data_IF_062527000936
#
_entry.id   IF_062527000936
#
_cell.length_a   1.000
_cell.length_b   1.000
_cell.length_c   1.000
_cell.angle_alpha   90.00
_cell.angle_beta   90.00
_cell.angle_gamma   90.00
#
_symmetry.space_group_name_H-M   'P 1'
#
loop_
_entity.id
_entity.type
_entity.pdbx_description
1 polymer ?
#
# COMPACT_ATOMS: atom_id res chain seq x y z
N UNK A 1 21.62 -44.43 -6.20
CA UNK A 1 22.39 -44.63 -7.12
C UNK A 1 22.33 -44.74 -8.64
N UNK A 2 20.87 -45.82 -8.52
CA UNK A 2 19.83 -45.93 -10.04
C UNK A 2 19.38 -44.92 -10.68
N UNK A 3 19.00 -44.21 -9.74
CA UNK A 3 18.04 -42.87 -10.39
C UNK A 3 18.39 -41.53 -11.31
N UNK A 4 19.56 -41.18 -11.48
CA UNK A 4 20.58 -40.58 -12.07
C UNK A 4 20.97 -40.77 -13.81
N UNK A 5 20.79 -42.39 -13.84
CA UNK A 5 21.25 -42.40 -15.52
C UNK A 5 20.37 -41.92 -16.60
N UNK A 6 18.84 -41.32 -16.48
CA UNK A 6 18.25 -40.85 -17.83
C UNK A 6 18.01 -39.47 -16.93
N UNK A 7 18.46 -38.73 -16.05
CA UNK A 7 18.27 -37.66 -15.82
C UNK A 7 18.95 -36.46 -16.55
N UNK A 8 18.36 -35.42 -16.96
CA UNK A 8 19.27 -34.16 -18.09
C UNK A 8 18.81 -33.55 -16.66
N UNK A 9 21.14 -32.72 -17.26
CA UNK A 9 21.39 -31.91 -16.16
C UNK A 9 21.46 -30.51 -16.92
N UNK A 10 20.52 -29.54 -16.28
CA UNK A 10 20.56 -28.28 -16.65
C UNK A 10 21.10 -27.29 -15.41
N UNK A 11 22.63 -26.94 -15.61
CA UNK A 11 23.16 -25.80 -14.72
C UNK A 11 23.24 -24.64 -15.19
N UNK A 12 22.66 -23.93 -14.09
CA UNK A 12 22.57 -22.15 -13.37
C UNK A 12 23.94 -21.73 -13.33
N UNK A 13 23.77 -20.83 -13.82
CA UNK A 13 25.25 -19.60 -13.36
C UNK A 13 25.18 -19.26 -12.31
N UNK A 14 24.52 -20.23 -10.93
CA UNK A 14 24.35 -19.32 -9.65
C UNK A 14 24.91 -20.04 -8.93
N UNK A 15 25.94 -19.60 -8.38
CA UNK A 15 26.60 -19.97 -6.81
C UNK A 15 25.69 -19.70 -5.53
N UNK A 16 26.46 -20.46 -4.33
CA UNK A 16 25.45 -20.81 -3.26
C UNK A 16 25.31 -19.41 -2.13
N UNK A 17 26.42 -18.97 -2.73
CA UNK A 17 26.50 -17.20 -2.10
C UNK A 17 25.84 -16.37 -2.84
N UNK A 18 25.12 -16.60 -3.98
CA UNK A 18 24.20 -15.48 -4.41
C UNK A 18 23.07 -15.60 -3.69
N UNK A 19 22.61 -13.76 -3.37
CA UNK A 19 22.18 -13.59 -2.46
C UNK A 19 21.78 -13.63 -1.11
N UNK A 20 22.71 -13.83 -0.48
CA UNK A 20 23.09 -14.62 0.71
C UNK A 20 22.83 -14.24 1.78
N UNK A 21 22.42 -12.95 1.85
CA UNK A 21 21.08 -12.30 2.77
C UNK A 21 19.75 -12.79 2.90
N UNK A 22 19.65 -13.68 1.48
CA UNK A 22 17.97 -14.17 1.72
C UNK A 22 17.64 -15.52 2.72
N UNK A 23 16.49 -15.50 3.42
CA UNK A 23 16.17 -16.27 4.21
C UNK A 23 15.03 -17.50 3.44
N UNK A 24 14.85 -18.21 4.25
CA UNK A 24 13.19 -19.51 3.97
C UNK A 24 12.42 -18.69 3.30
N UNK A 25 11.49 -17.59 4.38
CA UNK A 25 10.62 -16.35 3.91
C UNK A 25 10.97 -15.78 2.55
N UNK A 26 12.02 -15.32 2.52
CA UNK A 26 12.05 -14.63 1.08
C UNK A 26 11.99 -15.56 -0.04
N UNK A 27 12.39 -16.92 -0.03
CA UNK A 27 12.73 -17.86 -0.63
C UNK A 27 10.90 -18.10 -0.96
N UNK A 28 10.33 -18.31 -0.10
CA UNK A 28 8.87 -18.82 -0.36
C UNK A 28 7.55 -17.68 -0.91
N UNK A 29 7.85 -16.44 -0.64
CA UNK A 29 7.67 -14.97 -1.00
C UNK A 29 7.24 -15.16 -2.35
N UNK A 30 8.70 -15.57 -2.97
CA UNK A 30 8.51 -15.05 -4.60
C UNK A 30 8.36 -16.49 -5.36
N UNK A 31 7.60 -17.72 -4.61
CA UNK A 31 6.92 -18.97 -4.96
C UNK A 31 5.72 -19.01 -4.85
N UNK A 32 5.24 -18.06 -3.99
CA UNK A 32 3.81 -17.84 -3.39
C UNK A 32 2.94 -16.11 -4.82
N UNK A 33 3.97 -15.48 -4.44
CA UNK A 33 3.79 -14.87 -5.83
C UNK A 33 3.69 -15.40 -7.28
N UNK A 34 4.47 -16.16 -7.68
CA UNK A 34 4.29 -16.93 -9.10
C UNK A 34 3.28 -17.19 -8.78
N UNK A 35 2.64 -18.22 -7.28
CA UNK A 35 1.10 -18.92 -7.83
C UNK A 35 0.13 -18.24 -7.73
N UNK A 36 -0.04 -16.92 -6.79
CA UNK A 36 -1.04 -15.59 -7.09
C UNK A 36 -0.93 -14.87 -8.15
N UNK A 37 -0.25 -14.81 -9.06
CA UNK A 37 -0.29 -14.22 -9.90
C UNK A 37 -0.53 -14.98 -11.00
N UNK A 38 -0.85 -16.05 -11.19
CA UNK A 38 -1.09 -16.96 -11.81
C UNK A 38 -2.78 -17.33 -11.41
N UNK A 39 -3.13 -17.22 -10.51
CA UNK A 39 -4.18 -17.01 -10.15
C UNK A 39 -5.19 -15.76 -10.62
N UNK A 40 -4.44 -14.87 -10.36
CA UNK A 40 -4.66 -13.27 -10.61
C UNK A 40 -5.23 -13.46 -12.53
N UNK A 41 -4.18 -13.83 -13.45
CA UNK A 41 -4.62 -13.93 -14.55
C UNK A 41 -5.62 -15.15 -15.29
N UNK A 42 -5.52 -16.47 -14.29
CA UNK A 42 -6.39 -16.92 -14.36
C UNK A 42 -7.78 -17.62 -13.19
N UNK A 43 -8.58 -17.31 -13.06
CA UNK A 43 -9.47 -17.02 -11.94
C UNK A 43 -10.04 -18.43 -11.16
N UNK A 44 -9.77 -19.43 -12.35
CA UNK A 44 -10.01 -20.95 -12.35
C UNK A 44 -8.57 -21.65 -11.81
N UNK A 45 -7.68 -21.19 -12.03
CA UNK A 45 -6.06 -21.74 -11.95
C UNK A 45 -5.94 -21.61 -10.38
N UNK A 46 -6.34 -21.91 -9.65
CA UNK A 46 -6.59 -21.62 -7.88
C UNK A 46 -5.14 -21.83 -7.26
N UNK A 47 -4.51 -21.10 -6.62
CA UNK A 47 -3.35 -21.00 -5.78
C UNK A 47 -4.03 -21.91 -4.22
N UNK A 48 -2.51 -22.81 -3.77
CA UNK A 48 -3.00 -23.54 -2.65
C UNK A 48 -1.84 -23.35 -1.95
N UNK A 49 -1.51 -23.97 -0.90
CA UNK A 49 -0.44 -23.89 0.21
C UNK A 49 -0.78 -25.16 1.01
N UNK A 50 -0.13 -26.23 0.84
CA UNK A 50 -0.64 -27.66 1.59
C UNK A 50 0.79 -28.18 2.36
N UNK A 51 0.49 -28.22 3.50
CA UNK A 51 1.59 -28.61 4.22
C UNK A 51 1.50 -29.95 5.27
N UNK A 52 2.24 -31.10 5.00
CA UNK A 52 2.72 -32.16 5.40
C UNK A 52 3.42 -32.42 6.92
N UNK A 53 3.09 -32.00 8.03
CA UNK A 53 3.96 -32.03 9.21
C UNK A 53 4.46 -33.27 9.57
N UNK A 54 4.04 -34.62 9.13
CA UNK A 54 4.78 -36.09 9.08
C UNK A 54 6.11 -35.94 7.68
N UNK A 55 5.48 -35.67 6.75
CA UNK A 55 6.72 -35.50 5.91
C UNK A 55 7.50 -34.25 5.76
N UNK A 56 7.28 -33.25 6.51
CA UNK A 56 7.97 -32.10 6.38
C UNK A 56 7.62 -31.46 5.42
N UNK A 57 7.01 -31.79 4.85
CA UNK A 57 6.78 -31.28 2.99
C UNK A 57 5.90 -30.07 2.84
N UNK A 58 6.00 -29.38 2.12
CA UNK A 58 5.39 -27.87 2.20
C UNK A 58 5.05 -27.73 0.47
N UNK A 59 3.63 -27.90 0.37
CA UNK A 59 3.23 -28.03 -1.43
C UNK A 59 3.10 -26.48 -1.75
N UNK A 60 2.69 -25.76 -3.35
CA UNK A 60 2.69 -25.00 -3.59
C UNK A 60 1.85 -25.27 -4.86
N UNK A 61 0.68 -25.39 -5.32
CA UNK A 61 -0.07 -25.84 -6.34
C UNK A 61 -1.02 -25.13 -7.23
N UNK A 62 -0.96 -25.18 -8.24
CA UNK A 62 -1.27 -24.68 -8.88
C UNK A 62 -1.99 -25.71 -10.42
N UNK A 63 -3.02 -25.85 -10.54
CA UNK A 63 -3.89 -26.81 -11.54
C UNK A 63 -3.70 -26.31 -12.87
N UNK A 64 -3.35 -25.49 -13.04
CA UNK A 64 -3.45 -25.64 -14.53
C UNK A 64 -2.08 -24.99 -15.30
N UNK A 65 -1.30 -24.43 -14.19
CA UNK A 65 0.38 -24.10 -14.55
C UNK A 65 1.13 -25.15 -14.94
N UNK A 66 1.85 -24.48 -16.33
CA UNK A 66 2.95 -25.27 -16.77
C UNK A 66 4.40 -24.75 -17.07
N UNK A 67 5.41 -25.18 -16.59
CA UNK A 67 6.35 -24.49 -16.70
C UNK A 67 7.66 -25.21 -18.24
N UNK A 68 8.16 -24.18 -19.14
CA UNK A 68 9.21 -23.94 -20.02
C UNK A 68 10.49 -24.32 -19.77
N UNK A 69 11.11 -25.46 -20.07
CA UNK A 69 12.40 -26.01 -19.60
C UNK A 69 12.84 -24.22 -19.90
N UNK A 70 12.84 -23.91 -21.03
CA UNK A 70 13.46 -22.49 -21.14
C UNK A 70 13.59 -21.30 -20.56
N UNK A 71 12.40 -21.59 -19.30
CA UNK A 71 12.58 -20.55 -18.15
C UNK A 71 13.77 -20.73 -17.27
N UNK A 72 14.44 -21.76 -16.90
CA UNK A 72 15.72 -21.92 -16.52
C UNK A 72 16.62 -21.07 -16.79
N UNK A 73 16.54 -20.46 -18.44
CA UNK A 73 17.28 -19.47 -18.53
C UNK A 73 17.46 -17.81 -17.82
N UNK A 74 18.10 -17.08 -17.46
CA UNK A 74 18.13 -16.15 -16.25
C UNK A 74 17.92 -14.65 -17.54
N UNK A 75 17.30 -13.81 -16.94
CA UNK A 75 16.22 -12.85 -17.79
C UNK A 75 15.08 -13.09 -19.08
N UNK A 76 14.76 -14.16 -18.55
CA UNK A 76 13.51 -14.75 -19.76
C UNK A 76 12.33 -14.86 -18.91
N UNK A 77 11.49 -13.62 -18.85
CA UNK A 77 10.39 -13.61 -18.34
C UNK A 77 9.25 -14.04 -19.71
N UNK A 78 8.24 -14.64 -19.00
CA UNK A 78 6.71 -14.30 -19.38
C UNK A 78 5.47 -13.40 -19.32
N UNK A 79 6.60 -12.28 -18.44
CA UNK A 79 5.60 -11.20 -17.81
C UNK A 79 5.56 -10.03 -17.69
N UNK A 80 6.78 -9.78 -19.00
CA UNK A 80 6.93 -8.43 -19.65
C UNK A 80 5.72 -7.74 -19.95
N UNK A 81 5.11 -6.83 -19.04
CA UNK A 81 4.06 -5.69 -19.52
C UNK A 81 2.59 -5.98 -19.09
N UNK A 82 2.75 -7.00 -17.87
CA UNK A 82 1.12 -7.09 -17.45
C UNK A 82 1.10 -6.01 -15.94
N UNK A 83 0.77 -5.36 -15.54
CA UNK A 83 0.48 -4.21 -14.63
C UNK A 83 -0.24 -4.69 -13.30
N UNK A 84 -1.20 -6.08 -13.61
CA UNK A 84 -1.94 -7.07 -12.78
C UNK A 84 -0.93 -8.31 -12.03
N UNK A 85 0.60 -8.23 -12.39
CA UNK A 85 1.20 -9.03 -11.95
C UNK A 85 1.85 -8.52 -11.34
N UNK A 86 3.16 -8.88 -9.66
CA UNK A 86 3.85 -8.68 -9.22
C UNK A 86 5.45 -8.69 -10.02
N UNK A 87 5.09 -10.23 -10.09
CA UNK A 87 6.59 -10.48 -11.18
C UNK A 87 6.46 -10.05 -12.20
N UNK A 88 8.06 -9.38 -12.57
CA UNK A 88 8.71 -9.05 -13.69
C UNK A 88 9.18 -10.03 -14.18
N UNK A 89 10.66 -10.18 -13.71
CA UNK A 89 11.78 -10.86 -14.14
C UNK A 89 11.60 -12.36 -14.64
N UNK A 90 10.65 -13.10 -14.41
CA UNK A 90 10.77 -14.40 -14.42
C UNK A 90 11.81 -15.43 -14.15
N UNK A 91 12.73 -14.72 -13.33
CA UNK A 91 14.13 -15.33 -12.50
C UNK A 91 13.69 -16.29 -10.69
N UNK A 92 12.31 -16.04 -10.11
CA UNK A 92 11.94 -15.08 -8.47
C UNK A 92 11.92 -17.21 -8.54
N UNK A 93 11.54 -17.88 -9.14
CA UNK A 93 11.71 -19.69 -8.45
C UNK A 93 12.63 -20.28 -8.49
N UNK A 94 13.81 -19.90 -9.92
CA UNK A 94 15.10 -20.14 -9.71
C UNK A 94 16.30 -19.77 -8.31
N UNK A 95 15.95 -18.53 -7.76
CA UNK A 95 16.57 -17.79 -6.49
C UNK A 95 15.83 -18.42 -5.30
N UNK A 96 14.46 -19.20 -5.56
CA UNK A 96 14.12 -19.44 -4.38
C UNK A 96 14.51 -21.06 -4.42
N UNK A 97 14.59 -21.74 -5.21
CA UNK A 97 15.69 -23.17 -5.24
C UNK A 97 17.07 -23.12 -4.66
N UNK A 98 17.50 -21.88 -5.28
CA UNK A 98 18.77 -21.71 -4.43
C UNK A 98 18.97 -21.14 -3.07
N UNK A 99 18.16 -20.71 -2.79
CA UNK A 99 18.12 -20.16 -1.26
C UNK A 99 17.64 -21.74 -0.39
N UNK A 100 16.33 -22.03 -0.87
CA UNK A 100 16.43 -23.36 -0.43
C UNK A 100 17.19 -24.53 -0.10
N UNK A 101 17.65 -24.66 -1.65
CA UNK A 101 18.66 -25.62 -1.58
C UNK A 101 20.19 -25.22 -0.45
N UNK A 102 20.56 -24.00 -0.33
CA UNK A 102 21.38 -23.32 0.47
C UNK A 102 20.97 -23.88 2.13
N UNK A 103 19.54 -23.51 2.43
CA UNK A 103 19.39 -23.53 3.57
C UNK A 103 18.91 -25.01 4.17
N UNK A 104 19.63 -26.60 3.42
CA UNK A 104 19.71 -27.54 3.47
C UNK A 104 18.00 -28.21 3.36
N UNK A 105 16.92 -27.08 2.53
CA UNK A 105 15.84 -27.93 2.18
C UNK A 105 16.17 -28.32 0.72
N UNK A 106 15.02 -29.25 0.61
CA UNK A 106 14.73 -29.98 -0.73
C UNK A 106 13.97 -29.02 -1.76
N UNK A 107 13.73 -29.19 -3.07
CA UNK A 107 13.34 -27.94 -3.94
C UNK A 107 12.80 -29.00 -5.20
N UNK A 108 11.27 -29.32 -5.23
CA UNK A 108 11.46 -30.08 -6.55
C UNK A 108 9.77 -29.96 -7.23
N UNK A 109 9.90 -29.87 -8.54
CA UNK A 109 8.87 -29.27 -9.55
C UNK A 109 8.19 -30.14 -9.83
N UNK A 110 7.40 -30.40 -9.78
CA UNK A 110 6.49 -31.37 -10.11
C UNK A 110 5.56 -30.64 -11.72
N UNK A 111 6.04 -30.88 -12.67
CA UNK A 111 5.40 -30.40 -13.82
C UNK A 111 4.52 -31.15 -14.69
N UNK A 112 3.83 -31.77 -14.27
CA UNK A 112 2.79 -33.17 -14.41
C UNK A 112 2.34 -32.91 -15.83
N UNK A 113 1.89 -31.68 -16.43
CA UNK A 113 1.23 -31.67 -18.43
C UNK A 113 2.03 -31.66 -18.94
N UNK A 114 3.71 -31.70 -17.91
CA UNK A 114 4.99 -32.37 -19.13
C UNK A 114 5.37 -33.57 -19.01
N UNK A 115 5.11 -34.78 -18.02
CA UNK A 115 5.53 -35.51 -17.30
C UNK A 115 6.12 -35.77 -16.94
N UNK A 116 7.05 -34.59 -16.17
CA UNK A 116 8.39 -34.19 -15.68
C UNK A 116 8.52 -33.56 -14.09
N UNK A 117 9.69 -34.61 -13.56
CA UNK A 117 9.86 -33.74 -12.24
C UNK A 117 11.03 -33.22 -12.63
N UNK A 118 11.37 -32.05 -12.01
CA UNK A 118 12.77 -31.03 -12.03
C UNK A 118 13.44 -31.05 -10.12
N UNK A 119 14.30 -31.80 -10.08
CA UNK A 119 14.64 -30.99 -8.74
C UNK A 119 16.18 -30.66 -8.96
N UNK A 120 16.24 -29.98 -7.49
CA UNK A 120 17.44 -28.82 -7.63
C UNK A 120 17.99 -29.09 -6.58
N UNK A 121 19.21 -29.32 -7.03
CA UNK A 121 20.97 -29.48 -5.74
C UNK A 121 21.77 -28.80 -6.67
N UNK A 122 22.99 -28.65 -5.20
CA UNK A 122 24.09 -28.59 -5.91
C UNK A 122 25.26 -29.45 -6.43
N UNK A 123 25.59 -29.27 -7.51
CA UNK A 123 26.43 -29.63 -8.05
C UNK A 123 28.03 -28.74 -8.41
N UNK A 124 29.17 -29.62 -8.25
CA UNK A 124 30.30 -29.05 -8.43
C UNK A 124 30.66 -29.37 -10.43
N UNK A 125 30.22 -27.73 -10.75
CA UNK A 125 30.38 -28.14 -12.24
C UNK A 125 31.86 -28.14 -12.81
N UNK A 126 32.21 -29.10 -13.93
CA UNK A 126 33.11 -29.60 -14.65
C UNK A 126 33.50 -28.20 -15.20
N UNK A 127 32.56 -27.24 -16.02
CA UNK A 127 32.89 -26.38 -16.80
C UNK A 127 33.27 -24.79 -16.15
N UNK A 128 32.94 -24.92 -15.06
CA UNK A 128 32.79 -23.77 -14.00
C UNK A 128 33.70 -23.70 -13.41
N UNK A 129 34.18 -24.87 -12.82
CA UNK A 129 35.44 -25.35 -11.56
C UNK A 129 34.67 -24.38 -10.39
N UNK A 130 33.30 -24.56 -10.13
CA UNK A 130 32.67 -23.60 -8.91
C UNK A 130 31.57 -24.50 -8.77
N UNK A 131 31.24 -25.32 -7.33
CA UNK A 131 29.82 -25.30 -6.92
C UNK A 131 28.60 -24.31 -7.46
N UNK A 132 27.58 -24.85 -8.21
CA UNK A 132 26.68 -24.02 -8.87
C UNK A 132 25.27 -24.91 -8.49
N UNK A 133 24.31 -23.88 -8.96
CA UNK A 133 22.79 -24.57 -8.54
C UNK A 133 22.55 -25.59 -9.82
N UNK A 134 22.08 -26.87 -10.02
CA UNK A 134 21.71 -27.42 -11.39
C UNK A 134 20.46 -28.00 -11.17
N UNK A 135 19.33 -28.16 -12.07
CA UNK A 135 18.26 -28.64 -11.97
C UNK A 135 18.77 -30.12 -13.06
N UNK A 136 17.54 -31.24 -12.03
CA UNK A 136 17.69 -32.36 -12.97
C UNK A 136 16.41 -32.62 -13.26
N UNK A 137 16.22 -33.27 -14.53
CA UNK A 137 14.81 -33.37 -15.00
C UNK A 137 14.83 -34.63 -15.49
N UNK A 138 14.28 -35.13 -15.02
CA UNK A 138 13.05 -36.51 -15.03
C UNK A 138 12.07 -37.09 -15.82
N UNK A 139 11.90 -37.53 -16.60
CA UNK A 139 10.62 -37.91 -17.08
C UNK A 139 10.09 -38.56 -16.44
N UNK A 140 8.42 -38.51 -16.11
CA UNK A 140 7.44 -39.19 -15.16
C UNK A 140 6.30 -39.44 -15.85
N UNK A 141 5.73 -40.58 -15.76
CA UNK A 141 4.10 -40.98 -16.18
C UNK A 141 3.29 -40.48 -14.45
N UNK A 142 2.42 -39.91 -15.00
CA UNK A 142 1.44 -38.99 -13.02
C UNK A 142 0.26 -38.81 -14.38
N UNK A 143 -0.96 -39.70 -13.14
CA UNK A 143 -1.84 -39.00 -13.75
C UNK A 143 -2.78 -37.98 -12.78
N UNK A 144 -1.70 -36.88 -12.48
CA UNK A 144 -2.21 -35.50 -11.50
C UNK A 144 -1.92 -34.49 -13.07
N UNK A 145 -2.37 -33.83 -12.13
CA UNK A 145 -2.06 -32.36 -12.97
C UNK A 145 -1.54 -31.21 -12.59
N UNK A 146 -1.52 -29.86 -13.45
CA UNK A 146 -1.01 -28.94 -13.63
C UNK A 146 0.50 -28.94 -12.53
N UNK A 147 0.95 -27.72 -12.14
CA UNK A 147 1.94 -27.27 -11.15
C UNK A 147 2.36 -27.85 -9.90
N UNK A 148 3.46 -28.79 -9.41
CA UNK A 148 3.26 -28.39 -7.94
C UNK A 148 4.97 -28.29 -7.58
N UNK A 149 5.08 -27.12 -7.08
CA UNK A 149 6.49 -26.89 -6.19
C UNK A 149 6.49 -27.72 -4.87
N UNK A 150 7.32 -28.21 -4.52
CA UNK A 150 7.24 -29.00 -3.15
C UNK A 150 8.60 -28.44 -2.73
N UNK A 151 8.63 -27.97 -1.09
CA UNK A 151 9.89 -27.66 -0.46
C UNK A 151 9.66 -28.68 0.23
N UNK A 152 11.08 -29.82 0.44
CA UNK A 152 10.76 -30.86 1.77
C UNK A 152 11.76 -29.74 2.62
N UNK A 153 11.94 -30.82 4.15
CA UNK A 153 12.14 -30.27 5.11
C UNK A 153 11.78 -28.95 5.97
N UNK A 154 10.56 -29.10 5.77
CA UNK A 154 10.17 -27.84 6.39
C UNK A 154 9.31 -27.93 7.87
N UNK A 155 9.96 -27.79 8.78
CA UNK A 155 9.57 -27.84 9.95
C UNK A 155 8.24 -27.10 10.35
N UNK A 156 7.39 -27.65 11.44
CA UNK A 156 6.11 -27.15 11.35
C UNK A 156 6.40 -25.61 12.55
N UNK A 157 7.57 -25.26 12.87
CA UNK A 157 7.48 -23.57 13.11
C UNK A 157 7.69 -22.99 11.94
N UNK A 158 8.55 -23.33 11.15
CA UNK A 158 8.74 -22.82 9.77
C UNK A 158 7.38 -22.21 9.04
N UNK A 159 6.66 -23.23 8.47
CA UNK A 159 5.20 -22.89 8.44
C UNK A 159 4.16 -22.50 8.53
N UNK A 160 4.51 -22.64 10.43
CA UNK A 160 3.77 -21.53 11.32
C UNK A 160 3.84 -19.78 11.14
N UNK A 161 5.21 -19.75 10.37
CA UNK A 161 5.31 -18.57 10.83
C UNK A 161 4.94 -17.79 9.05
N UNK A 162 4.65 -18.42 8.15
CA UNK A 162 4.46 -18.06 7.04
C UNK A 162 3.09 -16.96 6.91
N UNK A 163 1.98 -17.14 8.05
CA UNK A 163 1.21 -16.54 8.18
C UNK A 163 2.06 -15.02 7.94
N UNK A 164 2.76 -14.60 8.79
CA UNK A 164 3.29 -13.44 8.57
C UNK A 164 4.13 -12.68 7.41
N UNK A 165 3.93 -13.84 6.20
CA UNK A 165 4.36 -13.58 4.82
C UNK A 165 2.98 -13.28 4.11
N UNK A 166 1.72 -14.04 3.87
CA UNK A 166 1.06 -14.37 3.24
C UNK A 166 -0.31 -14.60 4.20
N UNK A 167 -1.38 -13.08 3.44
CA UNK A 167 -2.65 -12.97 4.31
C UNK A 167 -3.66 -14.44 4.38
N UNK A 168 -3.34 -14.81 3.14
CA UNK A 168 -4.43 -16.29 2.67
C UNK A 168 -3.81 -17.61 3.24
N UNK A 169 -3.17 -17.63 4.54
CA UNK A 169 -3.03 -18.71 5.11
C UNK A 169 -4.33 -19.64 5.88
N UNK A 170 -4.69 -20.67 5.54
CA UNK A 170 -5.67 -20.80 6.13
C UNK A 170 -6.24 -20.66 7.28
N UNK A 171 -7.38 -19.89 7.48
CA UNK A 171 -8.23 -19.78 9.02
C UNK A 171 -7.92 -18.15 8.79
N UNK A 172 -7.46 -16.85 8.23
CA UNK A 172 -7.91 -15.79 8.14
C UNK A 172 -9.26 -15.43 7.92
N UNK A 173 -9.91 -15.47 8.67
CA UNK A 173 -11.24 -14.59 8.12
C UNK A 173 -10.89 -13.23 8.99
N UNK A 174 -11.16 -12.10 8.24
CA UNK A 174 -10.79 -10.88 9.08
C UNK A 174 -11.77 -9.80 8.42
N UNK A 175 -12.29 -9.05 9.38
CA UNK A 175 -13.10 -8.24 8.88
C UNK A 175 -12.58 -7.22 7.71
N UNK A 176 -13.60 -6.56 6.75
CA UNK A 176 -12.80 -5.86 5.65
C UNK A 176 -13.79 -5.19 5.16
N UNK A 177 -12.98 -3.66 4.23
CA UNK A 177 -13.70 -3.00 3.46
C UNK A 177 -13.31 -3.26 1.93
N UNK A 178 -14.27 -3.58 0.93
CA UNK A 178 -13.88 -3.64 -0.29
C UNK A 178 -13.65 -2.16 -1.41
N UNK A 179 -12.31 -1.87 -2.02
CA UNK A 179 -12.42 -0.61 -2.58
C UNK A 179 -11.71 -0.97 -3.98
N UNK A 180 -12.27 -0.11 -4.89
CA UNK A 180 -11.23 -0.34 -6.01
C UNK A 180 -9.74 -0.66 -6.11
N UNK A 181 -9.71 -0.19 -5.16
CA UNK A 181 -7.63 -0.29 -4.96
C UNK A 181 -7.38 -1.89 -4.27
N UNK A 182 -8.45 -2.44 -3.63
CA UNK A 182 -7.57 -3.09 -2.57
C UNK A 182 -8.37 -3.37 -1.60
N UNK A 183 -8.23 -4.06 -0.40
CA UNK A 183 -8.97 -4.24 0.38
C UNK A 183 -8.69 -3.71 1.95
N UNK A 184 -9.03 -3.29 2.60
CA UNK A 184 -8.92 -2.35 4.36
C UNK A 184 -9.51 -3.32 5.21
N UNK A 185 -7.96 -3.80 5.93
CA UNK A 185 -8.50 -4.88 6.71
C UNK A 185 -8.69 -3.86 8.55
N UNK A 186 -9.88 -4.41 9.14
CA UNK A 186 -10.61 -3.46 10.12
C UNK A 186 -10.54 -3.76 11.21
N UNK A 187 -9.63 -5.48 11.21
CA UNK A 187 -9.15 -6.09 12.85
C UNK A 187 -8.27 -5.00 12.79
N UNK A 188 -8.16 -5.35 14.74
CA UNK A 188 -7.06 -3.87 15.05
C UNK A 188 -5.47 -5.02 15.30
N UNK A 189 -5.79 -6.09 15.17
CA UNK A 189 -4.31 -7.02 14.85
C UNK A 189 -3.69 -6.93 13.83
N UNK A 190 -4.20 -6.36 12.10
CA UNK A 190 -3.51 -5.57 11.48
C UNK A 190 -3.12 -4.59 11.29
N UNK A 191 -3.55 -3.30 12.22
CA UNK A 191 -3.30 -1.97 12.59
C UNK A 191 -1.84 -2.06 11.95
N UNK A 192 -1.30 -1.69 11.17
CA UNK A 192 0.41 -0.88 10.21
C UNK A 192 0.73 -2.07 9.60
N UNK A 193 -0.16 -3.33 8.89
CA UNK A 193 0.35 -4.55 7.85
C UNK A 193 -0.15 -3.95 6.70
N UNK A 194 0.64 -3.94 5.80
CA UNK A 194 0.79 -3.81 4.51
C UNK A 194 1.01 -4.98 3.74
N UNK A 195 0.21 -5.25 3.01
CA UNK A 195 0.00 -6.32 2.05
C UNK A 195 -0.34 -5.76 0.49
N UNK A 196 0.12 -6.33 -0.33
CA UNK A 196 0.29 -6.32 -2.27
C UNK A 196 0.11 -7.72 -2.32
N UNK A 197 -1.37 -7.76 -2.64
CA UNK A 197 -1.86 -9.10 -3.83
C UNK A 197 -1.62 -10.55 -2.29
N UNK A 198 -2.01 -9.96 -1.43
CA UNK A 198 -2.21 -10.91 -0.01
C UNK A 198 -0.81 -11.03 0.77
N UNK A 199 0.58 -10.69 0.28
CA UNK A 199 1.81 -10.61 0.84
C UNK A 199 2.48 -9.52 1.54
N UNK A 200 2.67 -10.00 2.44
CA UNK A 200 3.17 -8.40 3.68
C UNK A 200 4.56 -7.83 3.10
N UNK A 201 4.45 -6.71 3.58
CA UNK A 201 5.43 -6.01 2.98
C UNK A 201 5.46 -4.42 3.76
N UNK A 202 6.78 -4.43 4.02
CA UNK A 202 7.26 -3.77 4.69
C UNK A 202 6.93 -2.05 4.26
N UNK A 203 6.24 -1.20 5.38
CA UNK A 203 6.21 0.11 5.27
C UNK A 203 6.36 1.02 6.59
N UNK A 204 7.03 2.04 6.23
CA UNK A 204 7.48 2.92 6.91
C UNK A 204 6.37 3.93 7.70
N UNK A 205 4.87 3.49 7.51
CA UNK A 205 3.78 4.56 7.77
C UNK A 205 3.28 3.84 9.14
N UNK A 206 2.40 4.76 9.75
CA UNK A 206 1.85 5.08 11.05
C UNK A 206 0.17 4.74 10.56
N UNK A 207 0.07 3.52 10.37
CA UNK A 207 -1.37 3.48 9.63
C UNK A 207 -2.09 2.76 10.98
N UNK A 208 -3.68 3.11 10.69
CA UNK A 208 -5.19 2.89 11.21
C UNK A 208 -5.16 1.55 11.54
N UNK A 209 -5.07 0.87 10.16
CA UNK A 209 -5.50 -0.07 9.37
C UNK A 209 -4.79 -1.05 8.96
N UNK A 210 -5.15 -2.12 8.80
CA UNK A 210 -4.08 -2.94 7.67
C UNK A 210 -4.72 -2.86 6.40
N UNK A 211 -4.05 -3.15 5.15
CA UNK A 211 -4.20 -3.30 3.51
C UNK A 211 -3.71 -3.57 2.98
N UNK A 212 -4.84 -4.54 2.26
CA UNK A 212 -4.09 -5.44 0.92
C UNK A 212 -4.23 -4.85 -0.15
N UNK A 213 -3.24 -4.02 -0.99
CA UNK A 213 -3.41 -3.37 -2.00
C UNK A 213 -3.42 -4.44 -3.68
N UNK A 214 -3.84 -4.00 -4.70
CA UNK A 214 -3.25 -4.85 -5.87
C UNK A 214 -2.57 -3.92 -6.81
N UNK A 215 -1.92 -5.06 -7.05
CA UNK A 215 -0.39 -4.75 -7.66
C UNK A 215 -0.35 -3.70 -8.40
N UNK A 216 -1.71 -2.92 -8.92
CA UNK A 216 -1.18 -1.93 -10.27
C UNK A 216 -1.24 -0.60 -9.53
N UNK A 217 -1.54 -0.58 -8.33
CA UNK A 217 -1.48 0.44 -7.44
C UNK A 217 -0.15 0.86 -6.62
N UNK A 218 0.71 -0.18 -6.22
CA UNK A 218 1.36 -0.53 -5.20
C UNK A 218 2.91 -1.41 -6.13
N UNK A 219 3.53 -0.66 -6.12
CA UNK A 219 4.98 -0.84 -7.26
C UNK A 219 5.64 -1.61 -6.08
N UNK A 220 6.29 -2.47 -5.83
CA UNK A 220 7.41 -3.40 -5.66
C UNK A 220 8.82 -2.96 -5.54
N UNK A 221 9.65 -2.88 -4.90
CA UNK A 221 11.03 -3.17 -4.87
C UNK A 221 11.13 -4.62 -6.24
N UNK A 222 12.74 -5.04 -5.94
CA UNK A 222 12.94 -6.10 -6.73
C UNK A 222 13.07 -7.54 -5.79
N UNK A 223 13.23 -7.33 -4.26
CA UNK A 223 13.17 -8.50 -3.40
C UNK A 223 11.55 -8.26 -2.91
N UNK A 224 11.06 -6.98 -3.23
CA UNK A 224 9.67 -7.17 -2.97
C UNK A 224 9.39 -7.22 -1.53
N UNK A 225 10.46 -6.43 -0.67
CA UNK A 225 10.48 -6.70 0.97
C UNK A 225 9.87 -5.30 1.38
N UNK A 226 9.62 -4.40 0.98
CA UNK A 226 9.35 -3.39 1.10
C UNK A 226 8.65 -2.49 -0.14
N UNK A 227 8.08 -1.32 0.11
CA UNK A 227 7.16 -0.29 -0.93
C UNK A 227 7.50 1.43 -0.45
N UNK A 228 7.58 1.70 -1.28
CA UNK A 228 7.41 3.13 -1.30
C UNK A 228 6.52 3.99 -0.21
N UNK A 229 6.70 4.68 0.61
CA UNK A 229 5.48 4.93 1.81
C UNK A 229 4.55 6.20 1.48
N UNK A 230 5.01 6.74 -0.03
CA UNK A 230 4.29 8.04 0.32
C UNK A 230 3.14 7.23 -1.15
N UNK A 231 3.46 6.64 -1.94
CA UNK A 231 2.58 6.12 -2.57
C UNK A 231 1.61 5.10 -1.79
N UNK A 232 1.86 4.55 -0.45
CA UNK A 232 1.01 3.79 0.75
C UNK A 232 -0.11 4.98 1.20
N UNK A 233 0.75 5.86 1.80
CA UNK A 233 -0.31 7.37 2.09
C UNK A 233 -1.21 8.10 1.16
N UNK A 234 -1.21 8.00 0.05
CA UNK A 234 -1.33 8.56 -1.13
C UNK A 234 -2.82 7.16 -1.65
N UNK A 235 -2.63 6.05 -1.35
CA UNK A 235 -3.95 5.32 -1.91
C UNK A 235 -4.06 4.72 -0.76
N UNK A 236 -3.82 4.72 0.66
CA UNK A 236 -4.73 4.66 1.87
C UNK A 236 -5.32 5.56 1.86
N UNK A 237 -5.51 7.05 1.58
CA UNK A 237 -6.33 8.22 1.60
C UNK A 237 -7.28 7.80 0.59
N UNK A 238 -7.02 7.23 -0.62
CA UNK A 238 -8.43 7.21 -1.73
C UNK A 238 -9.22 5.78 -1.35
N UNK A 239 -8.70 4.99 -0.61
CA UNK A 239 -9.27 3.81 0.08
C UNK A 239 -9.84 3.92 0.77
N UNK A 240 -9.50 4.89 2.05
CA UNK A 240 -10.30 5.30 2.96
C UNK A 240 -11.50 6.79 2.58
N UNK A 241 -11.21 7.23 1.93
CA UNK A 241 -12.58 8.03 1.10
C UNK A 241 -13.55 6.81 0.49
N UNK A 242 -12.97 6.06 -0.41
CA UNK A 242 -14.06 5.15 -0.81
C UNK A 242 -14.76 4.43 0.18
N UNK A 243 -14.52 3.83 1.06
CA UNK A 243 -14.92 2.73 1.97
C UNK A 243 -15.98 3.40 2.60
N UNK A 244 -15.74 4.55 2.97
CA UNK A 244 -16.47 6.07 3.96
C UNK A 244 -17.96 6.12 3.02
N UNK A 245 -17.48 6.50 1.84
CA UNK A 245 -18.27 6.69 0.97
C UNK A 245 -19.47 5.60 1.02
N UNK A 246 -18.82 4.51 0.72
CA UNK A 246 -19.95 3.50 0.66
C UNK A 246 -20.60 2.92 2.35
N UNK A 247 -19.77 3.65 2.97
CA UNK A 247 -20.94 3.22 4.34
C UNK A 247 -20.17 2.44 5.31
N UNK A 248 -18.87 1.55 4.77
CA UNK A 248 -18.05 1.14 5.44
C UNK A 248 -17.50 1.00 6.88
N UNK A 249 -16.76 2.53 6.54
CA UNK A 249 -16.38 3.42 7.59
C UNK A 249 -17.11 4.04 8.28
N UNK A 250 -17.60 4.46 8.89
CA UNK A 250 -18.32 5.84 9.53
C UNK A 250 -17.41 7.04 9.37
N UNK A 251 -18.26 8.65 8.93
CA UNK A 251 -17.59 9.46 9.07
C UNK A 251 -16.83 10.00 9.97
N UNK A 252 -17.52 9.81 11.64
CA UNK A 252 -16.86 9.90 12.83
C UNK A 252 -15.40 9.33 12.80
N UNK A 253 -15.25 7.97 12.34
CA UNK A 253 -13.76 7.69 12.66
C UNK A 253 -13.16 7.99 11.39
N UNK A 254 -13.47 8.49 10.26
CA UNK A 254 -12.84 9.17 9.32
C UNK A 254 -12.23 10.68 9.76
N UNK A 255 -13.25 11.36 10.67
CA UNK A 255 -12.95 12.61 11.10
C UNK A 255 -11.80 12.63 12.03
N UNK A 256 -11.77 11.97 13.17
CA UNK A 256 -10.81 12.07 13.99
C UNK A 256 -9.76 11.63 13.75
N UNK A 257 -9.65 10.48 12.53
CA UNK A 257 -8.19 10.60 11.95
C UNK A 257 -7.42 11.59 11.65
N UNK A 258 -8.17 12.95 10.27
CA UNK A 258 -8.39 13.93 10.09
C UNK A 258 -7.49 14.84 11.18
N UNK A 259 -8.30 14.94 12.18
CA UNK A 259 -8.25 15.47 13.28
C UNK A 259 -6.70 15.06 14.14
N UNK A 260 -6.75 14.00 14.44
CA UNK A 260 -5.38 13.16 14.86
C UNK A 260 -4.10 13.39 13.73
N UNK A 261 -4.13 13.72 12.52
CA UNK A 261 -3.63 13.46 11.24
C UNK A 261 -2.93 12.12 10.82
N UNK A 262 -3.38 10.96 11.26
CA UNK A 262 -3.17 9.85 10.41
C UNK A 262 -3.03 9.87 9.24
N UNK A 263 -1.77 8.89 9.21
CA UNK A 263 -0.75 8.53 7.60
C UNK A 263 -2.49 8.10 6.96
N UNK A 264 -3.01 7.78 6.95
CA UNK A 264 -3.93 6.42 6.38
C UNK A 264 -5.00 7.39 5.76
N UNK A 265 -4.84 9.28 6.01
CA UNK A 265 -5.54 9.94 5.77
C UNK A 265 -4.83 11.14 5.16
N UNK A 266 -3.33 11.03 4.99
CA UNK A 266 -2.69 12.47 5.03
C UNK A 266 -2.57 13.29 3.81
N UNK A 267 -3.42 12.55 2.69
CA UNK A 267 -3.71 12.97 1.53
C UNK A 267 -4.20 13.39 0.82
N UNK A 268 -5.56 13.33 1.83
CA UNK A 268 -7.14 14.38 1.77
C UNK A 268 -6.71 15.56 1.49
N UNK A 269 -6.04 16.68 1.91
CA UNK A 269 -5.63 17.73 1.51
C UNK A 269 -4.99 18.25 0.36
N UNK A 270 -4.40 16.77 -0.32
CA UNK A 270 -3.94 17.01 -1.82
C UNK A 270 -5.00 16.88 -2.81
N UNK A 271 -5.91 15.83 -2.40
CA UNK A 271 -6.73 15.06 -3.07
C UNK A 271 -8.43 15.47 -3.16
N UNK A 272 -8.66 16.90 -3.17
CA UNK A 272 -9.75 17.46 -2.63
C UNK A 272 -10.37 17.43 -3.98
N UNK A 273 -9.56 17.44 -5.48
CA UNK A 273 -10.23 16.99 -7.06
C UNK A 273 -11.01 15.61 -7.06
N UNK A 274 -10.61 14.96 -6.28
CA UNK A 274 -11.89 13.93 -6.55
C UNK A 274 -12.99 13.57 -5.72
N UNK A 275 -13.77 12.69 -6.64
CA UNK A 275 -15.14 12.66 -5.99
C UNK A 275 -15.37 12.47 -4.35
N UNK A 276 -14.71 11.13 -4.20
CA UNK A 276 -14.79 10.51 -2.67
C UNK A 276 -14.41 11.69 -1.71
N UNK A 277 -13.21 12.32 -1.75
CA UNK A 277 -12.92 13.18 -1.34
C UNK A 277 -13.33 14.34 -0.76
N UNK A 278 -14.00 15.01 -1.87
CA UNK A 278 -15.60 15.76 -2.10
C UNK A 278 -16.32 15.64 -1.44
N UNK A 279 -16.92 14.54 -1.29
CA UNK A 279 -17.49 13.78 -0.32
C UNK A 279 -17.48 13.91 1.34
N UNK A 280 -16.40 13.30 1.23
CA UNK A 280 -15.73 13.55 2.99
C UNK A 280 -15.49 15.13 3.17
N UNK A 281 -15.25 16.14 2.02
CA UNK A 281 -15.44 17.47 2.61
C UNK A 281 -16.79 17.96 2.97
N UNK A 282 -17.66 17.46 1.81
CA UNK A 282 -19.05 17.95 2.17
C UNK A 282 -19.69 17.63 3.43
N UNK A 283 -19.63 15.99 3.96
CA UNK A 283 -19.95 16.05 5.26
C UNK A 283 -19.24 16.09 6.22
N UNK A 284 -17.83 16.69 6.35
CA UNK A 284 -17.39 17.64 7.08
C UNK A 284 -17.69 19.33 7.55
N UNK A 285 -17.58 19.78 6.51
CA UNK A 285 -19.03 21.20 6.31
C UNK A 285 -20.30 20.68 6.95
N UNK A 286 -21.34 19.85 6.26
CA UNK A 286 -22.62 19.61 6.98
C UNK A 286 -22.15 19.33 8.65
N UNK A 287 -21.41 18.78 9.40
CA UNK A 287 -21.14 18.79 10.83
C UNK A 287 -20.31 19.23 11.43
N UNK A 288 -19.92 20.58 10.89
CA UNK A 288 -19.39 21.57 11.14
C UNK A 288 -20.37 22.44 11.64
N UNK A 289 -21.49 23.07 10.40
CA UNK A 289 -22.05 23.32 10.74
C UNK A 289 -23.59 23.29 11.57
N UNK A 290 -23.85 21.88 11.26
CA UNK A 290 -24.55 21.32 12.73
C UNK A 290 -24.17 21.14 14.04
N UNK A 291 -23.01 21.23 14.23
CA UNK A 291 -22.44 21.85 15.23
C UNK A 291 -21.82 23.47 15.77
N UNK A 292 -22.31 24.34 14.45
CA UNK A 292 -22.32 25.26 15.14
C UNK A 292 -23.16 26.49 13.91
N UNK A 293 -24.43 26.14 14.46
CA UNK A 293 -25.62 26.76 14.10
C UNK A 293 -25.29 28.51 13.91
N UNK A 294 -24.25 28.66 14.21
CA UNK A 294 -24.37 30.43 14.72
C UNK A 294 -24.23 31.19 13.13
N UNK A 295 -24.59 32.01 12.37
CA UNK A 295 -24.50 32.77 11.30
C UNK A 295 -22.97 32.74 11.13
N UNK A 296 -22.53 33.18 9.70
CA UNK A 296 -21.03 33.04 9.57
C UNK A 296 -19.91 32.62 10.80
N UNK A 297 -20.94 31.17 10.85
CA UNK A 297 -19.51 30.05 11.53
C UNK A 297 -18.27 30.20 10.52
N UNK A 298 -16.95 30.62 10.30
CA UNK A 298 -16.14 29.97 9.83
C UNK A 298 -14.44 29.00 10.39
N UNK A 299 -14.52 27.83 9.74
CA UNK A 299 -13.34 26.80 10.83
C UNK A 299 -11.87 27.89 10.08
N UNK A 300 -11.04 28.21 11.20
CA UNK A 300 -9.86 28.88 11.33
C UNK A 300 -9.07 28.12 11.90
N UNK A 301 -7.67 28.68 11.54
CA UNK A 301 -6.96 27.45 11.92
C UNK A 301 -5.50 28.87 12.89
N UNK A 302 -5.44 29.83 12.03
CA UNK A 302 -4.53 30.76 12.23
C UNK A 302 -5.43 32.19 13.45
N UNK A 303 -4.05 32.90 14.23
CA UNK A 303 -4.87 33.78 15.12
C UNK A 303 -4.93 35.26 14.07
N UNK A 304 -4.58 34.81 12.72
CA UNK A 304 -4.99 36.11 11.60
C UNK A 304 -6.50 35.70 10.93
N UNK A 305 -6.40 34.33 10.84
CA UNK A 305 -7.93 34.71 10.93
C UNK A 305 -9.10 34.48 11.26
N UNK A 306 -8.56 34.19 12.53
CA UNK A 306 -9.36 34.84 13.56
C UNK A 306 -10.00 36.20 13.95
N UNK A 307 -8.68 36.93 13.99
CA UNK A 307 -8.72 38.07 14.06
C UNK A 307 -9.86 38.92 12.51
N UNK A 308 -9.70 38.84 11.78
CA UNK A 308 -10.20 38.95 10.49
C UNK A 308 -11.68 38.55 10.90
N UNK A 309 -11.76 37.07 11.07
CA UNK A 309 -13.55 36.98 10.43
C UNK A 309 -14.27 37.54 11.68
N UNK A 310 -13.58 38.08 13.19
CA UNK A 310 -14.57 38.88 13.84
C UNK A 310 -14.54 40.52 13.64
N UNK A 311 -13.32 40.89 12.90
CA UNK A 311 -13.25 42.51 12.14
C UNK A 311 -14.59 42.27 11.49
N UNK A 312 -15.08 41.28 10.82
CA UNK A 312 -16.09 41.10 9.91
C UNK A 312 -17.50 40.67 10.42
N UNK A 313 -17.73 40.58 11.51
CA UNK A 313 -18.71 40.71 12.78
C UNK A 313 -18.80 38.93 12.62
N UNK A 314 -18.09 37.83 12.26
CA UNK A 314 -18.11 36.83 11.94
C UNK A 314 -17.67 36.10 13.13
N UNK A 315 -18.69 34.76 13.15
CA UNK A 315 -17.90 33.89 14.14
C UNK A 315 -17.11 32.66 14.13
N UNK A 316 -15.16 32.89 14.09
CA UNK A 316 -14.28 31.96 14.17
C UNK A 316 -14.36 30.98 14.68
N UNK A 317 -14.39 29.35 14.69
CA UNK A 317 -14.21 28.61 15.11
C UNK A 317 -13.10 28.35 14.90
N UNK A 318 -12.14 27.51 15.91
CA UNK A 318 -10.75 27.11 15.65
C UNK A 318 -11.10 25.76 15.86
N UNK A 319 -10.51 24.72 14.59
CA UNK A 319 -10.42 23.60 13.99
C UNK A 319 -9.27 23.27 14.24
N UNK A 320 -8.91 22.03 14.14
CA UNK A 320 -7.77 21.15 14.37
C UNK A 320 -6.72 21.35 12.93
N UNK A 321 -5.48 21.07 13.21
CA UNK A 321 -5.14 21.34 11.79
C UNK A 321 -5.48 20.40 10.51
N UNK A 322 -5.46 19.59 10.50
CA UNK A 322 -5.67 18.51 9.09
C UNK A 322 -6.84 18.94 8.57
N UNK A 323 -8.32 19.33 9.58
CA UNK A 323 -9.41 19.58 9.18
C UNK A 323 -9.12 21.40 8.56
N UNK A 324 -8.72 21.81 9.05
CA UNK A 324 -8.71 23.16 8.50
C UNK A 324 -7.70 23.40 6.98
N UNK A 325 -6.71 22.46 6.87
CA UNK A 325 -6.08 22.44 5.62
C UNK A 325 -6.91 21.61 4.74
N UNK A 326 -7.97 20.79 5.04
CA UNK A 326 -8.51 20.10 3.82
C UNK A 326 -9.93 21.13 3.47
N UNK A 327 -10.50 21.84 4.50
CA UNK A 327 -11.65 22.92 4.62
C UNK A 327 -11.17 24.05 4.19
N UNK A 328 -9.87 24.25 3.32
CA UNK A 328 -9.06 25.93 3.30
C UNK A 328 -9.86 26.52 2.25
N UNK A 329 -10.24 25.77 1.05
CA UNK A 329 -11.12 26.65 -0.14
C UNK A 329 -12.41 26.89 0.08
N UNK A 330 -13.07 26.44 1.36
CA UNK A 330 -14.42 26.85 1.82
C UNK A 330 -14.44 27.43 3.38
N UNK A 331 -13.23 27.77 3.66
CA UNK A 331 -12.53 28.94 4.82
C UNK A 331 -12.48 29.90 3.88
N UNK A 332 -11.72 30.25 2.86
CA UNK A 332 -11.49 31.13 2.17
C UNK A 332 -12.80 32.18 1.37
N UNK A 333 -13.41 30.82 0.78
CA UNK A 333 -14.77 31.03 0.46
C UNK A 333 -15.77 32.17 1.14
N UNK A 334 -16.13 31.14 2.68
CA UNK A 334 -16.67 31.96 3.71
C UNK A 334 -16.26 33.33 3.88
N UNK A 335 -14.96 33.80 3.94
CA UNK A 335 -14.14 35.01 4.53
C UNK A 335 -14.76 35.79 3.25
N UNK A 336 -14.80 35.51 2.14
CA UNK A 336 -14.68 36.83 1.12
C UNK A 336 -16.02 36.78 1.14
N UNK A 337 -17.47 35.91 1.49
CA UNK A 337 -18.58 36.28 1.41
C UNK A 337 -19.00 37.12 2.59
N UNK A 338 -18.18 36.55 3.24
CA UNK A 338 -18.34 37.64 4.88
C UNK A 338 -17.81 39.15 4.75
N UNK A 339 -17.21 39.45 4.01
CA UNK A 339 -16.49 40.54 3.88
C UNK A 339 -17.08 41.37 2.72
N UNK A 340 -17.94 41.06 1.97
CA UNK A 340 -18.89 41.27 0.72
C UNK A 340 -20.55 41.49 1.43
N UNK A 341 -20.51 41.41 2.74
CA UNK A 341 -21.65 41.74 3.32
C UNK A 341 -22.11 42.96 3.65
N UNK A 342 -22.64 43.90 3.36
CA UNK A 342 -23.24 45.76 3.62
C UNK A 342 -22.89 45.73 5.05
N UNK A 343 -22.02 46.29 6.06
CA UNK A 343 -22.13 46.98 7.08
C UNK A 343 -23.68 46.90 7.99
N UNK A 344 -24.16 46.60 8.61
CA UNK A 344 -25.60 47.11 8.83
C UNK A 344 -25.47 48.51 9.65
N UNK A 345 -24.12 49.29 9.82
CA UNK A 345 -24.05 50.56 10.47
C UNK A 345 -23.38 50.79 9.52
N UNK A 346 -23.53 52.15 9.08
CA UNK A 346 -23.17 53.32 8.20
C UNK A 346 -21.49 53.71 8.44
N UNK A 347 -20.46 52.50 7.95
CA UNK A 347 -19.02 52.74 8.41
C UNK A 347 -18.41 54.10 7.85
N UNK A 348 -17.69 54.63 8.83
CA UNK A 348 -17.19 55.92 7.98
C UNK A 348 -16.18 55.13 7.08
N UNK A 349 -15.41 56.34 6.35
CA UNK A 349 -14.06 56.03 5.57
C UNK A 349 -12.94 55.44 6.53
N UNK A 350 -12.56 56.08 7.59
CA UNK A 350 -12.00 56.06 8.30
C UNK A 350 -12.14 54.82 9.17
N UNK A 351 -13.23 54.55 9.46
CA UNK A 351 -13.29 53.03 10.46
C UNK A 351 -13.36 51.64 9.30
N UNK A 352 -13.31 51.79 8.10
CA UNK A 352 -13.08 50.93 7.01
C UNK A 352 -11.62 50.54 7.22
N UNK A 353 -10.84 51.65 6.87
CA UNK A 353 -9.19 51.82 6.91
C UNK A 353 -8.91 51.22 8.22
N UNK A 354 -9.08 51.77 9.17
CA UNK A 354 -9.07 51.25 10.42
C UNK A 354 -9.37 49.64 10.54
N UNK A 355 -9.89 49.07 10.41
CA UNK A 355 -10.78 48.07 10.03
C UNK A 355 -9.77 47.07 9.26
N UNK A 356 -9.54 47.44 7.91
CA UNK A 356 -8.84 47.15 6.94
C UNK A 356 -6.95 46.97 7.74
N UNK A 357 -6.41 48.05 8.00
CA UNK A 357 -5.33 48.15 8.92
C UNK A 357 -5.32 46.82 10.06
N UNK A 358 -5.69 47.03 11.06
CA UNK A 358 -5.97 46.03 11.81
C UNK A 358 -5.53 44.07 11.35
N UNK A 359 -6.01 44.59 10.44
CA UNK A 359 -6.21 42.89 9.78
C UNK A 359 -4.92 42.59 8.99
N UNK A 360 -4.27 43.67 8.12
CA UNK A 360 -2.90 43.35 7.37
C UNK A 360 -2.14 44.10 8.25
N UNK A 361 -1.58 45.22 9.13
CA UNK A 361 -0.36 45.72 9.40
C UNK A 361 0.64 44.85 9.87
N UNK A 362 0.45 44.23 10.09
CA UNK A 362 1.34 42.94 10.47
C UNK A 362 2.52 42.69 9.45
N UNK A 363 1.85 42.66 8.42
CA UNK A 363 2.19 42.15 6.94
C UNK A 363 2.78 43.39 6.39
N UNK A 364 3.10 44.43 6.78
CA UNK A 364 3.75 45.71 6.13
C UNK A 364 5.00 45.68 7.55
N UNK A 365 5.96 46.70 6.62
CA UNK A 365 7.35 46.85 7.13
C UNK A 365 6.59 47.66 8.51
N UNK A 366 7.52 48.17 9.48
CA UNK A 366 7.53 49.16 10.78
C UNK A 366 6.85 50.28 9.84
N UNK A 367 7.55 51.11 9.13
CA UNK A 367 8.05 52.37 8.50
C UNK A 367 6.64 52.44 8.09
N UNK A 368 6.04 51.62 7.20
CA UNK A 368 4.95 51.66 6.43
C UNK A 368 3.40 51.49 7.48
N UNK A 369 3.38 50.60 8.36
CA UNK A 369 2.55 51.03 9.44
C UNK A 369 2.22 51.92 10.09
N UNK A 370 3.44 52.57 10.29
CA UNK A 370 3.37 54.37 11.06
C UNK A 370 2.85 55.23 10.21
N UNK A 371 3.00 55.28 8.99
CA UNK A 371 2.43 55.89 7.72
C UNK A 371 1.38 55.79 7.48
N UNK A 372 0.86 54.58 7.09
CA UNK A 372 -0.72 54.41 6.83
C UNK A 372 -1.14 54.65 8.25
N UNK A 373 -1.26 54.59 9.31
CA UNK A 373 -1.97 54.61 10.67
C UNK A 373 -2.39 56.06 10.65
N UNK A 374 -1.22 57.01 10.46
CA UNK A 374 -0.90 58.54 10.39
C UNK A 374 -2.38 59.14 9.13
N UNK A 375 -2.21 58.06 7.95
CA UNK A 375 -2.63 58.66 6.66
C UNK A 375 -4.53 58.11 7.29
N UNK A 376 -4.49 57.22 8.16
CA UNK A 376 -6.08 56.91 8.74
C UNK A 376 -6.44 58.30 9.55
N UNK A 377 -5.61 58.56 10.60
CA UNK A 377 -5.80 59.21 11.18
C UNK A 377 -6.22 60.95 10.94
N UNK A 378 -5.86 61.16 9.56
CA UNK A 378 -6.28 62.28 8.90
C UNK A 378 -7.59 61.68 8.26
N UNK A 379 -8.37 60.93 7.77
CA UNK A 379 -9.28 60.93 7.28
C UNK A 379 -10.31 60.75 8.58
N UNK A 380 -10.97 62.37 8.31
CA UNK A 380 -12.76 62.59 9.03
C UNK A 380 -13.50 61.02 9.01
#
# INVERSE_FOLDING_TARGET
MKKDIDAKCYELTLTPNYVSDWTFNDALRELIQNGTDQEVLDKENKFQIIYNGKEKTLRLVNQKSVLKINTLLLGRSSKANNEDTVGQFGEGYKIAALVLNRLGKTFTIYNNEKGEIWESRFKNSEKWLEKILAFYVYKHDTDNSGLCIEVGNVTHEEFNNLYKVWLHLENCDYSKADTGYGEIILDEEYAGEVYVNGLFVDCNSDLKYGYNFKPKYIRLERDRKTCDSWNVEEITSLMIAEAMVKGDIPIEQVRKMIEERADDVYHFEFNTYKNDVKKVQEMLIESFDSQNPQPYSIPVDSQEDVKKVKAYGGNPVVVPSGVAKLLKEEKEKRIKTLMEIPCASVMTLKDKFNRWYDIYAEKLPPEAQVEIRNLIEELE
#
